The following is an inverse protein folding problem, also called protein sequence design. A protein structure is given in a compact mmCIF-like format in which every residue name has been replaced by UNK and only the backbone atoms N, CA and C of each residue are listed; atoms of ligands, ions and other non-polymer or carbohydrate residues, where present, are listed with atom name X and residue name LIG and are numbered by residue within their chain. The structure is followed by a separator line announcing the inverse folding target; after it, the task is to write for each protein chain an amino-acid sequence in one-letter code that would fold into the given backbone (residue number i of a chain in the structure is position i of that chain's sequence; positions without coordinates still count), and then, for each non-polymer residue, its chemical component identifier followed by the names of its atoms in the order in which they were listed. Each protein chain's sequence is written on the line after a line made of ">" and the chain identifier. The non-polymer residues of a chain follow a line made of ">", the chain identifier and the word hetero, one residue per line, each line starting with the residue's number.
data_IF_923063620226
#
_entry.id   IF_923063620226
#
_cell.length_a   1.000
_cell.length_b   1.000
_cell.length_c   1.000
_cell.angle_alpha   90.00
_cell.angle_beta   90.00
_cell.angle_gamma   90.00
#
_symmetry.space_group_name_H-M   'P 1'
#
loop_
_entity.id
_entity.type
_entity.pdbx_description
1 polymer ?
#
# COMPACT_ATOMS: atom_id res chain seq x y z
N UNK A 1 -5.68 -0.24 -1.83
CA UNK A 1 -5.86 0.87 -2.43
C UNK A 1 -4.76 1.72 -3.64
N UNK A 2 -4.99 2.58 -4.15
CA UNK A 2 -4.78 3.88 -5.27
C UNK A 2 -4.87 5.06 -4.93
N UNK A 3 -4.15 5.26 -4.88
CA UNK A 3 -4.21 6.95 -5.12
C UNK A 3 -2.86 7.98 -5.38
N UNK A 4 -3.33 9.26 -5.87
CA UNK A 4 -2.42 9.83 -6.62
C UNK A 4 -2.06 11.11 -6.18
N UNK A 5 -1.34 11.73 -5.78
CA UNK A 5 -1.37 12.72 -4.55
C UNK A 5 -0.34 13.79 -5.42
N UNK A 6 -0.58 15.27 -4.60
CA UNK A 6 0.71 16.21 -4.85
C UNK A 6 1.61 15.55 -3.98
N UNK A 7 3.13 15.93 -3.82
CA UNK A 7 4.12 15.51 -3.25
C UNK A 7 4.32 15.71 -1.63
N UNK A 8 3.42 16.67 -0.88
CA UNK A 8 3.29 17.39 0.02
C UNK A 8 1.92 16.83 0.69
N UNK A 9 0.94 16.30 -0.19
CA UNK A 9 -0.47 16.06 0.50
C UNK A 9 -0.60 14.51 1.05
N UNK A 10 -0.04 14.39 2.31
CA UNK A 10 0.21 13.48 3.28
C UNK A 10 -1.33 12.81 3.83
N UNK A 11 -2.37 13.35 3.40
CA UNK A 11 -3.44 12.80 3.88
C UNK A 11 -4.22 11.16 3.36
N UNK A 12 -3.58 10.69 2.58
CA UNK A 12 -3.19 9.03 2.26
C UNK A 12 -2.73 8.21 2.99
N UNK A 13 -1.52 8.95 4.12
CA UNK A 13 -0.98 8.10 4.48
C UNK A 13 -1.51 8.39 5.74
N UNK A 14 -1.83 7.13 6.21
CA UNK A 14 -2.80 6.80 7.41
C UNK A 14 -2.59 5.36 7.69
N UNK A 15 -1.80 5.65 8.89
CA UNK A 15 -1.80 4.00 9.99
C UNK A 15 -2.65 3.61 10.86
N UNK A 16 -3.03 2.64 10.79
CA UNK A 16 -3.96 1.61 11.79
C UNK A 16 -3.35 0.77 12.25
N UNK A 17 -3.64 0.49 13.53
CA UNK A 17 -3.04 -0.40 14.30
C UNK A 17 -4.18 -1.66 14.71
N UNK A 18 -4.93 -1.65 13.96
CA UNK A 18 -5.92 -2.46 13.36
C UNK A 18 -5.93 -3.29 12.59
N UNK A 19 -4.93 -3.20 11.21
CA UNK A 19 -4.48 -3.63 9.74
C UNK A 19 -3.16 -3.95 9.81
N UNK A 20 -2.59 -5.04 9.33
CA UNK A 20 -1.59 -5.31 8.67
C UNK A 20 -1.37 -4.91 7.51
N UNK A 21 -1.39 -3.93 7.14
CA UNK A 21 -1.03 -3.20 5.70
C UNK A 21 0.14 -2.70 5.28
N UNK A 22 0.43 -2.68 4.09
CA UNK A 22 1.54 -2.48 3.62
C UNK A 22 1.55 -1.69 2.45
N UNK A 23 2.27 -0.14 2.84
CA UNK A 23 2.00 0.86 1.43
C UNK A 23 3.47 1.18 0.85
N UNK A 24 2.86 1.08 -0.16
CA UNK A 24 3.82 1.48 -1.38
C UNK A 24 4.04 2.99 -1.93
N UNK A 25 4.82 3.41 -1.88
CA UNK A 25 4.95 5.57 -2.42
C UNK A 25 6.04 5.12 -3.07
N UNK A 26 5.93 5.46 -4.45
CA UNK A 26 6.69 6.12 -5.97
C UNK A 26 6.58 7.34 -6.18
N UNK A 27 7.58 8.26 -6.93
CA UNK A 27 7.80 9.27 -7.75
C UNK A 27 6.43 8.88 -9.09
N UNK A 28 5.99 9.83 -9.62
CA UNK A 28 5.45 9.61 -10.94
C UNK A 28 5.64 11.19 -11.89
N UNK A 29 5.18 11.44 -12.89
CA UNK A 29 4.99 12.54 -13.52
C UNK A 29 6.27 13.15 -13.41
N UNK A 30 7.54 13.28 -13.65
CA UNK A 30 8.41 13.75 -13.21
C UNK A 30 8.51 14.26 -11.68
N UNK A 31 8.24 13.50 -10.87
CA UNK A 31 8.34 13.92 -9.57
C UNK A 31 7.34 14.86 -8.48
N UNK A 32 6.58 15.28 -9.88
CA UNK A 32 5.69 16.41 -9.27
C UNK A 32 4.76 15.38 -9.15
N UNK A 33 4.44 14.22 -8.57
CA UNK A 33 3.21 13.35 -7.96
C UNK A 33 3.60 12.04 -7.36
N UNK A 34 2.99 11.38 -6.39
CA UNK A 34 3.22 10.35 -5.42
C UNK A 34 1.99 9.57 -6.35
N UNK A 35 2.59 8.21 -6.62
CA UNK A 35 1.73 6.96 -6.40
C UNK A 35 1.85 6.42 -5.09
N UNK A 36 0.80 6.31 -4.87
CA UNK A 36 0.41 5.63 -3.32
C UNK A 36 -0.33 4.61 -3.74
N UNK A 37 -0.08 3.09 -3.64
CA UNK A 37 -0.87 1.77 -3.28
C UNK A 37 -0.63 1.66 -2.16
N UNK A 38 -2.00 0.38 -1.75
CA UNK A 38 -1.85 -0.10 -0.51
C UNK A 38 -1.97 -1.38 -0.55
N UNK A 39 -1.87 -2.07 0.35
CA UNK A 39 -2.34 -4.05 -0.01
C UNK A 39 -2.10 -4.01 1.61
N UNK A 40 -3.25 -4.97 2.21
CA UNK A 40 -4.02 -5.95 3.23
C UNK A 40 -3.04 -7.06 3.45
N UNK A 41 -1.85 -7.54 4.16
CA UNK A 41 -1.42 -8.94 4.83
C UNK A 41 -2.84 -9.94 4.71
N UNK A 42 -3.08 -10.55 3.44
CA UNK A 42 -4.42 -11.54 3.61
C UNK A 42 -3.12 -13.27 4.13
N UNK A 43 -4.11 -13.92 4.84
CA UNK A 43 -3.37 -14.81 5.82
C UNK A 43 -3.21 -15.92 4.89
N UNK A 44 -2.45 -16.25 3.90
CA UNK A 44 -1.92 -17.25 3.26
C UNK A 44 -2.04 -18.66 3.25
N UNK A 45 -2.74 -19.39 3.92
CA UNK A 45 -2.62 -21.16 4.35
C UNK A 45 -2.57 -21.29 2.90
N UNK A 46 -1.44 -21.87 2.80
CA UNK A 46 -0.49 -22.96 2.35
C UNK A 46 -0.97 -24.60 2.75
N UNK A 47 -1.94 -24.81 2.22
CA UNK A 47 -2.40 -27.05 2.55
C UNK A 47 -1.82 -27.48 1.57
N UNK A 48 -0.22 -27.91 2.14
CA UNK A 48 0.29 -29.15 2.04
C UNK A 48 -0.47 -30.51 2.14
N UNK A 49 -1.17 -30.82 0.97
CA UNK A 49 -1.19 -32.12 1.20
C UNK A 49 0.01 -32.95 0.24
N UNK A 50 0.73 -33.25 1.59
CA UNK A 50 1.61 -34.69 1.09
C UNK A 50 0.80 -35.97 0.92
N UNK A 51 1.09 -36.70 -0.24
CA UNK A 51 0.22 -37.82 -0.16
C UNK A 51 1.40 -39.50 -0.14
#
# INVERSE_FOLDING_TARGET
>A
NRYIVEPNDTSKINFSNDKKEITLITCINHAKQRLILTGELVNFNLVLKIK
#
